data_IF_311407246025
#
_entry.id   IF_311407246025
#
_cell.length_a   1.000
_cell.length_b   1.000
_cell.length_c   1.000
_cell.angle_alpha   90.00
_cell.angle_beta   90.00
_cell.angle_gamma   90.00
#
_symmetry.space_group_name_H-M   'P 1'
#
loop_
_entity.id
_entity.type
_entity.pdbx_description
1 polymer ?
#
# COMPACT_ATOMS: atom_id res chain seq x y z
N UNK A 1 4.35 -20.53 36.54
CA UNK A 1 3.42 -21.11 34.89
C UNK A 1 2.71 -19.98 34.88
N UNK A 2 2.98 -19.03 33.35
CA UNK A 2 2.01 -17.93 32.50
C UNK A 2 0.95 -18.72 32.34
N UNK A 3 -0.85 -18.47 32.37
CA UNK A 3 -1.65 -19.42 32.08
C UNK A 3 -1.45 -18.88 30.58
N UNK A 4 -2.00 -20.32 30.32
CA UNK A 4 -2.06 -20.36 28.35
C UNK A 4 -3.04 -18.78 28.10
N UNK A 5 -3.95 -18.40 28.96
CA UNK A 5 -4.77 -17.20 28.52
C UNK A 5 -4.03 -16.07 28.90
N UNK A 6 -3.07 -15.76 29.72
CA UNK A 6 -2.04 -14.72 29.25
C UNK A 6 -0.92 -14.77 28.33
N UNK A 7 -0.77 -15.64 27.77
CA UNK A 7 0.14 -15.94 26.36
C UNK A 7 -0.90 -15.71 25.08
N UNK A 8 -1.81 -16.11 25.37
CA UNK A 8 -3.10 -15.87 23.73
C UNK A 8 -3.39 -14.37 24.34
N UNK A 9 -3.38 -13.77 25.56
CA UNK A 9 -4.05 -12.35 25.41
C UNK A 9 -2.58 -11.24 24.43
N UNK A 10 -1.26 -11.59 25.18
CA UNK A 10 0.05 -11.56 25.10
C UNK A 10 -0.10 -10.83 23.47
N UNK A 11 -0.13 -12.95 22.61
CA UNK A 11 -0.44 -12.58 21.33
C UNK A 11 -1.26 -11.91 20.71
N UNK A 12 -2.55 -11.46 20.84
CA UNK A 12 -3.54 -10.87 19.88
C UNK A 12 -2.96 -9.53 20.82
N UNK A 13 -2.53 -9.09 21.65
CA UNK A 13 -1.82 -7.54 21.94
C UNK A 13 -1.62 -7.32 20.94
N UNK A 14 -0.20 -8.12 20.41
CA UNK A 14 1.20 -8.29 19.95
C UNK A 14 0.73 -8.24 18.32
N UNK A 15 -0.24 -8.91 18.15
CA UNK A 15 -1.17 -8.65 16.58
C UNK A 15 -1.50 -7.71 16.65
N UNK A 16 -2.52 -6.87 17.24
CA UNK A 16 -3.10 -5.78 17.32
C UNK A 16 -2.59 -4.69 17.22
N UNK A 17 -1.15 -4.98 17.96
CA UNK A 17 -0.26 -3.93 18.41
C UNK A 17 0.63 -3.58 16.45
N UNK A 18 0.81 -4.36 16.23
CA UNK A 18 1.94 -4.47 15.21
C UNK A 18 0.51 -4.03 13.55
N UNK A 19 -0.54 -4.40 13.97
CA UNK A 19 -1.48 -3.96 12.73
C UNK A 19 -1.76 -2.93 12.70
N UNK A 20 -1.71 -1.61 13.92
CA UNK A 20 -2.29 -0.59 14.36
C UNK A 20 -1.00 0.35 13.31
N UNK A 21 0.15 -0.22 14.16
CA UNK A 21 1.32 0.36 13.24
C UNK A 21 1.60 0.02 11.31
N UNK A 22 1.37 -0.64 11.14
CA UNK A 22 1.37 -0.93 10.08
C UNK A 22 -0.12 -0.19 9.06
N UNK A 23 -0.91 0.22 9.28
CA UNK A 23 -2.23 0.98 9.03
C UNK A 23 -1.71 2.40 9.13
N UNK A 24 -0.92 2.84 9.98
CA UNK A 24 -0.52 4.26 10.20
C UNK A 24 0.38 4.31 9.11
N UNK A 25 1.36 3.29 9.15
CA UNK A 25 2.80 4.03 8.21
C UNK A 25 1.69 3.38 6.70
N UNK A 26 0.76 3.01 6.18
CA UNK A 26 0.64 2.57 4.96
C UNK A 26 -0.22 3.89 4.61
N UNK A 27 -1.17 4.38 5.86
CA UNK A 27 -2.06 5.31 5.81
C UNK A 27 -1.13 6.65 5.60
N UNK A 28 0.15 7.05 5.93
CA UNK A 28 0.98 8.07 5.71
C UNK A 28 1.55 7.65 4.70
N UNK A 29 2.27 6.84 3.96
CA UNK A 29 2.81 6.66 3.20
C UNK A 29 1.66 6.88 1.86
N UNK A 30 0.37 6.38 1.62
CA UNK A 30 -0.99 6.69 0.61
C UNK A 30 -1.03 8.30 1.13
N UNK A 31 -1.07 9.03 1.89
CA UNK A 31 -1.57 10.36 2.10
C UNK A 31 -0.08 11.15 1.30
N UNK A 32 0.91 10.97 1.43
CA UNK A 32 2.17 12.04 0.38
C UNK A 32 1.78 11.40 -0.43
N UNK A 33 1.73 10.06 -0.99
CA UNK A 33 1.54 9.95 -2.64
C UNK A 33 0.03 11.02 -3.38
N UNK A 34 -1.05 10.64 -2.25
CA UNK A 34 -1.85 11.26 -2.95
C UNK A 34 -1.58 13.02 -3.24
N UNK A 35 -1.28 13.81 -1.67
CA UNK A 35 -0.41 14.74 -1.81
C UNK A 35 0.00 15.29 -3.58
N UNK A 36 0.80 14.42 -3.31
CA UNK A 36 1.69 14.51 -4.80
C UNK A 36 1.09 14.40 -6.11
N UNK A 37 0.57 13.50 -5.75
CA UNK A 37 -0.89 12.83 -7.12
C UNK A 37 -1.62 14.10 -7.63
N UNK A 38 -2.06 14.49 -6.31
CA UNK A 38 -3.55 15.42 -7.13
C UNK A 38 -2.73 16.87 -7.88
N UNK A 39 -1.77 17.37 -7.62
CA UNK A 39 -1.08 18.49 -8.72
C UNK A 39 -0.54 18.03 -10.39
N UNK A 40 -0.31 16.40 -9.37
CA UNK A 40 0.32 15.97 -11.05
C UNK A 40 -0.76 16.09 -12.20
N UNK A 41 -2.48 15.71 -11.64
CA UNK A 41 -3.49 15.67 -12.60
C UNK A 41 -3.31 16.56 -13.33
N UNK A 42 -3.04 18.13 -12.72
CA UNK A 42 -3.38 19.34 -13.58
C UNK A 42 -2.17 19.50 -14.00
N UNK A 43 -0.78 18.74 -14.32
CA UNK A 43 0.14 19.52 -15.11
C UNK A 43 1.43 20.22 -13.99
N UNK A 44 0.83 20.01 -12.62
CA UNK A 44 1.71 20.97 -11.59
C UNK A 44 2.47 19.80 -11.21
N UNK A 45 3.73 20.44 -10.31
CA UNK A 45 4.65 19.29 -9.42
C UNK A 45 5.24 20.13 -8.31
N UNK A 46 4.96 19.60 -6.81
CA UNK A 46 5.33 20.15 -5.53
C UNK A 46 6.43 20.41 -5.32
N UNK A 47 7.34 19.39 -6.05
CA UNK A 47 8.77 18.54 -5.71
C UNK A 47 9.42 19.53 -7.05
N UNK A 48 8.79 19.53 -8.01
CA UNK A 48 9.68 19.54 -9.76
C UNK A 48 9.15 20.69 -10.22
N UNK A 49 10.51 21.59 -11.23
CA UNK A 49 10.34 22.86 -11.80
C UNK A 49 9.45 22.29 -13.21
N UNK A 50 8.74 23.78 -13.46
CA UNK A 50 8.05 23.25 -15.02
C UNK A 50 8.40 22.49 -16.39
N UNK A 51 9.79 22.20 -16.38
CA UNK A 51 10.27 22.00 -16.87
C UNK A 51 10.37 20.24 -17.54
N UNK A 52 9.91 19.95 -16.52
CA UNK A 52 9.34 18.26 -16.07
C UNK A 52 8.11 17.95 -16.56
N UNK A 53 7.63 19.01 -16.83
CA UNK A 53 5.98 18.79 -16.52
C UNK A 53 5.31 18.51 -18.05
N UNK A 54 6.28 18.43 -19.33
CA UNK A 54 5.43 17.95 -20.39
C UNK A 54 4.90 16.60 -20.42
N UNK A 55 3.53 16.52 -20.45
CA UNK A 55 2.61 15.06 -21.12
C UNK A 55 2.25 13.89 -20.00
N UNK A 56 3.39 13.67 -19.09
CA UNK A 56 3.57 12.51 -18.40
C UNK A 56 2.92 12.58 -17.03
N UNK A 57 2.77 14.41 -16.49
CA UNK A 57 2.31 14.45 -14.85
C UNK A 57 0.87 13.84 -15.07
N UNK A 58 0.11 14.42 -15.53
CA UNK A 58 -1.42 14.12 -15.60
C UNK A 58 -1.86 12.57 -15.58
N UNK A 59 -0.98 11.52 -16.50
CA UNK A 59 -1.37 10.06 -16.33
C UNK A 59 -0.48 9.75 -14.93
N UNK A 60 0.81 10.20 -14.86
CA UNK A 60 1.55 9.64 -13.05
C UNK A 60 0.60 10.39 -12.10
N UNK A 61 -0.19 11.74 -11.89
CA UNK A 61 -1.45 12.00 -10.94
C UNK A 61 -2.76 10.95 -11.10
N UNK A 62 -2.87 10.49 -12.03
CA UNK A 62 -3.97 9.38 -12.06
C UNK A 62 -3.75 7.75 -11.83
N UNK A 63 -2.29 7.60 -11.79
CA UNK A 63 -1.95 6.40 -11.02
C UNK A 63 -1.79 6.46 -10.04
N UNK A 64 -1.08 7.49 -9.65
CA UNK A 64 -0.72 7.96 -8.06
C UNK A 64 -1.64 8.09 -7.61
N UNK A 65 -3.03 8.86 -7.75
CA UNK A 65 -3.94 8.77 -6.89
C UNK A 65 -5.17 7.64 -6.75
N UNK A 66 -4.92 6.42 -7.95
CA UNK A 66 -5.16 5.23 -7.80
C UNK A 66 -4.86 4.34 -6.48
N UNK A 67 -3.29 4.19 -6.82
CA UNK A 67 -2.45 3.65 -5.64
C UNK A 67 -2.75 4.37 -4.49
N UNK A 68 -2.62 5.43 -3.80
CA UNK A 68 -3.35 5.94 -2.85
C UNK A 68 -4.25 5.56 -2.59
N UNK A 69 -5.17 6.29 -3.43
CA UNK A 69 -6.38 5.87 -2.47
C UNK A 69 -6.88 4.35 -2.16
N UNK A 70 -6.30 3.45 -2.88
CA UNK A 70 -6.02 1.53 -2.75
C UNK A 70 -5.32 1.32 -1.03
N UNK A 71 -4.33 2.19 -0.93
CA UNK A 71 -3.90 2.05 0.62
C UNK A 71 -4.65 2.72 1.33
N UNK A 72 -5.07 3.62 1.31
CA UNK A 72 -5.80 4.46 2.42
C UNK A 72 -7.35 3.50 2.65
N UNK A 73 -7.53 3.24 1.39
CA UNK A 73 -8.57 1.95 1.60
C UNK A 73 -8.43 0.58 2.47
N UNK A 74 -7.23 0.23 2.01
CA UNK A 74 -7.12 -0.97 3.15
C UNK A 74 -6.43 -0.35 4.33
N UNK A 75 -5.75 0.86 4.33
CA UNK A 75 -5.02 1.23 5.80
C UNK A 75 -6.48 1.17 6.97
N UNK A 76 -7.65 1.91 6.24
CA UNK A 76 -9.08 2.30 6.91
C UNK A 76 -9.28 0.95 7.29
N UNK A 77 -9.16 -0.45 6.32
CA UNK A 77 -9.94 -1.68 6.31
C UNK A 77 -9.31 -2.57 5.44
N UNK A 78 -8.36 -3.43 6.49
CA UNK A 78 -7.45 -4.46 5.87
C UNK A 78 -8.11 -5.61 5.42
N UNK A 79 -9.53 -6.04 5.28
CA UNK A 79 -9.78 -6.76 4.75
C UNK A 79 -9.88 -6.51 3.04
N UNK A 80 -9.42 -5.80 2.63
CA UNK A 80 -9.84 -5.08 1.05
C UNK A 80 -8.38 -5.14 0.72
N UNK A 81 -7.32 -5.91 1.23
CA UNK A 81 -6.06 -5.77 0.78
C UNK A 81 -6.18 -7.57 -0.18
N UNK A 82 -6.78 -8.27 -0.08
CA UNK A 82 -6.81 -9.46 -0.97
C UNK A 82 -7.10 -8.99 -2.63
N UNK A 83 -8.34 -7.55 -2.07
CA UNK A 83 -9.00 -7.31 -3.63
C UNK A 83 -8.28 -6.55 -4.23
N UNK A 84 -7.62 -4.97 -3.68
CA UNK A 84 -6.58 -4.27 -3.84
C UNK A 84 -4.90 -4.70 -4.06
N UNK A 85 -4.81 -6.14 -4.19
CA UNK A 85 -3.37 -6.11 -4.08
C UNK A 85 -3.23 -6.86 -5.71
N UNK A 86 -4.24 -7.46 -6.60
CA UNK A 86 -3.80 -6.81 -7.78
C UNK A 86 -4.18 -6.46 -8.71
N UNK A 87 -5.19 -5.19 -8.45
CA UNK A 87 -5.29 -3.82 -8.81
C UNK A 87 -3.87 -3.31 -8.90
N UNK A 88 -3.72 -2.69 -7.44
CA UNK A 88 -2.26 -2.32 -7.26
C UNK A 88 -1.12 -2.94 -8.31
N UNK A 89 -0.62 -4.47 -8.31
CA UNK A 89 -0.14 -4.74 -9.21
C UNK A 89 -0.48 -4.23 -10.90
N UNK A 90 -1.41 -4.41 -10.82
CA UNK A 90 -1.48 -4.20 -12.21
C UNK A 90 -0.94 -2.69 -12.53
N UNK A 91 -1.43 -1.76 -12.06
CA UNK A 91 -0.88 -0.22 -11.67
C UNK A 91 0.32 0.15 -11.58
N UNK A 92 1.36 -0.63 -11.10
CA UNK A 92 2.38 -1.12 -11.03
C UNK A 92 3.10 -1.30 -12.09
N UNK A 93 2.74 -2.45 -12.73
CA UNK A 93 3.07 -2.80 -14.17
C UNK A 93 3.26 -1.70 -15.42
N UNK A 94 1.85 -1.15 -15.06
CA UNK A 94 1.37 0.29 -15.56
C UNK A 94 2.73 0.92 -15.73
N UNK A 95 2.49 2.00 -14.62
CA UNK A 95 3.91 2.98 -14.37
C UNK A 95 4.69 2.58 -14.39
N UNK A 96 5.33 1.30 -14.33
CA UNK A 96 6.71 0.75 -14.75
C UNK A 96 7.45 0.89 -16.11
N UNK A 97 6.32 0.35 -17.10
CA UNK A 97 5.99 0.11 -18.57
C UNK A 97 6.36 1.37 -19.35
N UNK A 98 5.28 2.15 -18.44
CA UNK A 98 5.80 4.13 -19.00
C UNK A 98 7.35 4.63 -18.38
N UNK A 99 7.49 4.45 -17.25
CA UNK A 99 8.81 4.59 -16.69
C UNK A 99 9.95 3.69 -17.90
N UNK A 100 9.84 2.93 -18.62
CA UNK A 100 10.97 2.37 -19.82
C UNK A 100 10.79 3.53 -21.05
N UNK A 101 9.31 3.90 -21.44
CA UNK A 101 9.31 4.33 -21.75
C UNK A 101 9.55 5.68 -22.02
N UNK A 102 9.39 6.36 -21.04
CA UNK A 102 9.85 8.09 -20.66
C UNK A 102 11.23 7.99 -20.80
N UNK A 103 12.04 6.85 -19.94
CA UNK A 103 13.53 6.90 -20.19
C UNK A 103 13.82 6.37 -21.74
N UNK A 104 13.25 5.74 -22.67
CA UNK A 104 13.88 5.55 -23.71
C UNK A 104 13.76 6.86 -24.46
N UNK A 105 12.56 8.00 -24.36
CA UNK A 105 12.41 8.89 -25.22
C UNK A 105 13.34 10.09 -24.89
N UNK A 106 14.11 9.97 -24.21
CA UNK A 106 14.88 11.03 -23.36
C UNK A 106 14.00 12.15 -22.27
N UNK A 107 13.11 11.71 -22.16
CA UNK A 107 12.27 12.67 -21.10
C UNK A 107 12.34 12.99 -19.46
N UNK A 108 13.00 12.29 -19.18
CA UNK A 108 12.71 11.99 -17.69
C UNK A 108 13.98 12.73 -16.79
N UNK A 109 14.16 13.81 -16.04
CA UNK A 109 14.96 13.79 -14.69
C UNK A 109 15.23 12.27 -14.14
N UNK A 110 16.24 11.99 -13.70
CA UNK A 110 15.97 11.05 -12.49
C UNK A 110 15.36 11.09 -11.29
N UNK A 111 15.70 12.55 -11.27
CA UNK A 111 14.87 12.50 -9.75
C UNK A 111 13.08 12.22 -9.48
N UNK A 112 12.65 12.25 -10.67
CA UNK A 112 10.92 12.04 -10.72
C UNK A 112 10.83 10.65 -10.51
N UNK A 113 11.36 9.47 -11.21
CA UNK A 113 11.32 8.30 -11.37
C UNK A 113 11.57 7.86 -9.76
N UNK A 114 12.07 8.47 -8.73
CA UNK A 114 12.42 8.08 -7.23
C UNK A 114 11.06 8.20 -6.62
N UNK A 115 10.75 9.02 -7.19
CA UNK A 115 9.27 9.16 -6.66
C UNK A 115 8.19 8.41 -6.56
N UNK A 116 8.13 7.41 -7.79
CA UNK A 116 6.88 6.47 -7.83
C UNK A 116 7.67 5.12 -6.95
N UNK A 117 8.86 4.89 -6.54
CA UNK A 117 9.03 4.34 -5.35
C UNK A 117 7.88 4.58 -4.34
N UNK A 118 7.58 4.87 -3.61
CA UNK A 118 6.08 5.57 -3.21
C UNK A 118 5.02 4.32 -3.53
N UNK A 119 4.41 4.31 -5.06
CA UNK A 119 3.84 3.22 -5.25
C UNK A 119 4.04 1.96 -4.75
N UNK A 120 5.43 1.97 -5.07
CA UNK A 120 5.65 -0.01 -4.74
C UNK A 120 5.85 -0.02 -3.47
N UNK A 121 5.98 0.82 -2.28
CA UNK A 121 5.74 0.56 -0.90
C UNK A 121 4.77 0.85 -0.55
N UNK A 122 3.54 1.23 -0.78
CA UNK A 122 2.28 0.84 -0.81
C UNK A 122 1.80 -0.52 -1.25
N UNK A 123 2.21 -0.55 -2.03
CA UNK A 123 2.06 -2.20 -2.70
C UNK A 123 2.62 -3.30 -2.06
N UNK A 124 3.74 -3.25 -1.34
CA UNK A 124 4.34 -4.30 -0.42
C UNK A 124 3.32 -3.64 1.11
N UNK A 125 2.96 -2.57 1.60
CA UNK A 125 2.20 -2.32 2.69
C UNK A 125 0.85 -2.90 2.67
N UNK A 126 0.41 -2.94 0.98
CA UNK A 126 -0.78 -3.90 1.37
C UNK A 126 -0.61 -5.10 1.55
N UNK A 127 0.38 -5.80 0.84
CA UNK A 127 0.96 -7.32 0.49
C UNK A 127 0.60 -7.53 2.07
N UNK A 128 1.78 -7.04 3.17
CA UNK A 128 1.40 -7.27 4.43
C UNK A 128 0.26 -7.39 4.79
N UNK A 129 -0.86 -6.90 4.24
CA UNK A 129 -2.37 -7.19 4.94
C UNK A 129 -3.48 -8.27 4.77
N UNK A 130 -2.56 -9.08 3.24
CA UNK A 130 -3.30 -9.84 2.47
C UNK A 130 -3.02 -11.53 3.51
N UNK A 131 -4.09 -11.40 3.83
CA UNK A 131 -4.14 -12.77 4.77
C UNK A 131 -4.95 -13.99 3.82
N UNK A 132 -4.27 -15.41 3.97
CA UNK A 132 -4.92 -16.53 3.14
C UNK A 132 -6.28 -16.19 3.62
N UNK A 133 -7.14 -16.49 3.09
CA UNK A 133 -8.26 -17.20 3.91
C UNK A 133 -8.23 -18.16 4.56
N UNK A 134 -8.42 -17.78 5.34
CA UNK A 134 -7.67 -19.10 6.41
C UNK A 134 -9.04 -20.16 6.09
N UNK A 135 -7.94 -21.58 6.33
CA UNK A 135 -8.95 -22.90 7.14
C UNK A 135 -9.03 -22.37 8.46
N UNK A 136 -10.42 -22.49 8.95
CA UNK A 136 -10.78 -22.70 9.67
C UNK A 136 -10.19 -22.94 10.96
N UNK A 137 -9.59 -22.77 11.82
CA UNK A 137 -9.21 -23.01 12.88
C UNK A 137 -9.67 -24.11 13.48
N UNK A 138 -9.36 -25.53 13.13
CA UNK A 138 -10.30 -26.70 14.02
C UNK A 138 -10.09 -26.11 15.44
N UNK A 139 -11.02 -26.22 16.15
CA UNK A 139 -11.53 -26.01 17.73
C UNK A 139 -10.52 -27.21 18.12
N UNK A 140 -9.42 -27.29 18.84
CA UNK A 140 -8.85 -28.48 19.75
C UNK A 140 -10.05 -29.22 20.19
N UNK A 141 -10.22 -30.26 19.54
CA UNK A 141 -10.79 -31.47 19.97
C UNK A 141 -10.67 -31.87 20.95
N UNK A 142 -10.77 -31.39 22.31
CA UNK A 142 -10.47 -31.58 23.46
C UNK A 142 -10.64 -31.35 24.74
N UNK A 143 -11.26 -29.95 24.82
CA UNK A 143 -11.66 -29.52 26.23
C UNK A 143 -13.08 -30.24 26.66
N UNK A 144 -12.99 -31.36 27.35
CA UNK A 144 -13.61 -32.18 28.40
C UNK A 144 -14.11 -30.96 29.23
N UNK A 145 -15.02 -30.49 29.43
CA UNK A 145 -16.00 -29.78 30.41
C UNK A 145 -15.96 -30.79 31.70
N UNK A 146 -15.17 -30.96 32.90
CA UNK A 146 -15.28 -31.44 33.66
C UNK A 146 -16.21 -30.63 34.67
N UNK A 147 -17.48 -31.56 34.59
CA UNK A 147 -18.43 -30.93 36.28
C UNK A 147 -17.89 -30.87 37.19
#
# INVERSE_FOLDING_TARGET
MTSDAEFVLAEVNRFRRTSWLGRLVLAGISAVQLFLAVPWLFGSSPLFGAETADLHLTRDGALGISLALSGLAVAWRTRLAFFALPLVFLLMVVQTAFAFIDYFAEHVTSGFEWVHLLGAAIGVGIAMFVRPRGSQSQRPRGIRVVK
#
